data_IF_908827994479
#
_entry.id   IF_908827994479
#
_cell.length_a   1.000
_cell.length_b   1.000
_cell.length_c   1.000
_cell.angle_alpha   90.00
_cell.angle_beta   90.00
_cell.angle_gamma   90.00
#
_symmetry.space_group_name_H-M   'P 1'
#
loop_
_entity.id
_entity.type
_entity.pdbx_description
1 polymer ?
#
# COMPACT_ATOMS: atom_id res chain seq x y z
N UNK A 1 10.68 -27.15 20.72
CA UNK A 1 10.10 -27.26 20.15
C UNK A 1 8.31 -26.89 20.57
N UNK A 2 7.80 -25.96 20.68
CA UNK A 2 6.07 -26.38 21.59
C UNK A 2 5.68 -27.09 20.81
N UNK A 3 5.05 -28.04 21.95
CA UNK A 3 4.06 -29.36 20.90
C UNK A 3 3.06 -28.84 21.48
N UNK A 4 2.27 -28.09 21.09
CA UNK A 4 0.98 -27.76 20.99
C UNK A 4 0.22 -28.83 20.49
N UNK A 5 -1.69 -29.01 21.39
CA UNK A 5 -2.03 -29.46 21.01
C UNK A 5 -3.09 -29.18 19.76
N UNK A 6 -3.90 -29.76 19.04
CA UNK A 6 -4.28 -29.53 17.99
C UNK A 6 -5.23 -28.08 18.22
N UNK A 7 -5.98 -28.25 18.82
CA UNK A 7 -7.00 -26.86 19.43
C UNK A 7 -6.10 -26.14 19.52
N UNK A 8 -4.60 -25.89 20.33
CA UNK A 8 -3.80 -24.57 20.29
C UNK A 8 -3.50 -24.30 19.09
N UNK A 9 -3.32 -25.24 18.38
CA UNK A 9 -2.94 -24.78 16.94
C UNK A 9 -3.44 -24.15 16.44
N UNK A 10 -4.79 -24.33 15.90
CA UNK A 10 -5.78 -24.30 15.11
C UNK A 10 -6.05 -22.59 15.72
N UNK A 11 -5.96 -21.99 17.10
CA UNK A 11 -6.49 -20.64 17.49
C UNK A 11 -5.17 -20.03 17.93
N UNK A 12 -3.36 -20.22 17.54
CA UNK A 12 -2.22 -19.96 17.52
C UNK A 12 -2.48 -19.55 15.67
N UNK A 13 -3.33 -20.53 14.63
CA UNK A 13 -3.26 -20.29 13.63
C UNK A 13 -4.19 -18.75 13.34
N UNK A 14 -5.58 -18.99 13.70
CA UNK A 14 -6.68 -17.49 13.21
C UNK A 14 -6.14 -16.22 14.18
N UNK A 15 -5.13 -16.08 15.25
CA UNK A 15 -4.84 -15.52 15.78
C UNK A 15 -3.62 -14.82 15.13
N UNK A 16 -2.55 -15.67 14.56
CA UNK A 16 -1.64 -15.01 13.79
C UNK A 16 -1.98 -14.90 12.14
N UNK A 17 -2.89 -15.04 11.53
CA UNK A 17 -4.01 -14.32 10.55
C UNK A 17 -4.62 -13.53 10.70
N UNK A 18 -5.25 -13.07 11.79
CA UNK A 18 -5.49 -11.83 12.11
C UNK A 18 -4.63 -10.98 12.46
N UNK A 19 -3.46 -11.20 13.16
CA UNK A 19 -2.50 -9.98 13.23
C UNK A 19 -1.90 -9.75 12.08
N UNK A 20 -1.90 -10.97 11.16
CA UNK A 20 -0.74 -10.40 9.57
C UNK A 20 -1.89 -9.39 9.06
N UNK A 21 -3.26 -9.94 8.74
CA UNK A 21 -4.48 -9.03 7.95
C UNK A 21 -4.30 -7.44 8.67
N UNK A 22 -4.68 -7.51 9.64
CA UNK A 22 -4.93 -6.12 10.41
C UNK A 22 -3.53 -4.84 10.25
N UNK A 23 -2.26 -5.69 10.77
CA UNK A 23 -1.08 -4.76 10.48
C UNK A 23 -0.68 -4.55 9.02
N UNK A 24 -0.97 -5.52 8.61
CA UNK A 24 -0.51 -5.33 6.93
C UNK A 24 -2.14 -4.41 6.01
N UNK A 25 -3.07 -4.64 6.58
CA UNK A 25 -3.77 -3.34 6.49
C UNK A 25 -3.55 -1.70 6.44
N UNK A 26 -2.97 -2.14 7.33
CA UNK A 26 -2.20 -0.60 7.97
C UNK A 26 -0.93 0.08 7.46
N UNK A 27 -0.24 -0.91 7.20
CA UNK A 27 1.10 -0.46 6.37
C UNK A 27 0.48 -0.32 4.81
N UNK A 28 0.15 -1.06 4.41
CA UNK A 28 -0.48 -0.92 2.77
C UNK A 28 -1.06 0.22 3.01
N UNK A 29 -2.35 1.00 3.70
CA UNK A 29 -3.26 2.27 4.08
C UNK A 29 -1.58 2.96 3.63
N UNK A 30 -0.32 3.28 4.26
CA UNK A 30 0.65 4.23 4.15
C UNK A 30 1.30 4.19 3.53
N UNK A 31 1.73 2.61 2.40
CA UNK A 31 2.54 2.13 1.48
C UNK A 31 1.48 2.69 0.03
N UNK A 32 0.11 2.75 0.46
CA UNK A 32 -0.55 2.76 -1.18
C UNK A 32 -0.60 3.98 -1.73
N UNK A 33 -0.38 5.27 -1.15
CA UNK A 33 0.08 6.63 -1.10
C UNK A 33 1.16 6.81 -2.17
N UNK A 34 2.46 6.22 -1.72
CA UNK A 34 3.40 5.87 -2.07
C UNK A 34 3.82 5.52 -3.38
N UNK A 35 3.02 4.21 -3.89
CA UNK A 35 2.66 3.46 -4.74
C UNK A 35 1.94 4.13 -6.00
N UNK A 36 1.50 4.85 -5.46
CA UNK A 36 0.13 5.75 -6.04
C UNK A 36 0.73 6.68 -7.15
N UNK A 37 2.23 7.24 -6.21
CA UNK A 37 2.86 8.85 -7.03
C UNK A 37 3.51 8.24 -8.31
N UNK A 38 4.34 7.03 -8.42
CA UNK A 38 5.31 6.33 -9.60
C UNK A 38 3.90 6.15 -10.67
N UNK A 39 2.78 5.61 -10.39
CA UNK A 39 1.85 5.20 -11.63
C UNK A 39 1.35 6.43 -11.92
N UNK A 40 0.93 7.63 -10.93
CA UNK A 40 0.16 9.00 -11.41
C UNK A 40 1.39 9.50 -12.38
N UNK A 41 2.59 9.65 -11.86
CA UNK A 41 3.92 10.37 -12.94
C UNK A 41 3.77 9.66 -14.37
N UNK A 42 3.63 8.63 -13.81
CA UNK A 42 3.49 7.56 -15.27
C UNK A 42 2.49 8.30 -15.96
N UNK A 43 1.44 7.96 -15.75
CA UNK A 43 0.25 8.49 -16.35
C UNK A 43 -0.10 10.18 -16.83
N UNK A 44 0.70 11.25 -16.18
CA UNK A 44 1.11 12.26 -16.30
C UNK A 44 1.78 12.41 -17.57
N UNK A 45 2.90 11.53 -18.03
CA UNK A 45 4.30 11.59 -18.93
C UNK A 45 3.42 10.93 -19.96
N UNK A 46 2.58 10.58 -20.29
CA UNK A 46 1.17 9.97 -21.14
C UNK A 46 0.58 11.19 -21.33
N UNK A 47 -0.09 11.40 -20.97
CA UNK A 47 -0.78 12.77 -20.87
C UNK A 47 -0.49 13.81 -21.63
N UNK A 48 0.91 14.45 -20.87
CA UNK A 48 1.89 15.27 -21.62
C UNK A 48 2.39 14.69 -22.88
N UNK A 49 2.43 13.94 -22.86
CA UNK A 49 3.16 13.06 -24.90
C UNK A 49 1.98 13.36 -25.55
N UNK A 50 0.99 13.44 -25.10
CA UNK A 50 -0.39 13.58 -26.36
C UNK A 50 -0.08 14.80 -27.60
N UNK A 51 -0.91 14.27 -28.34
CA UNK A 51 -0.92 15.11 -29.59
C UNK A 51 -1.98 16.54 -29.28
N UNK A 52 -2.73 16.25 -28.25
CA UNK A 52 -3.49 17.08 -27.73
C UNK A 52 -3.19 18.17 -26.63
N UNK A 53 -2.18 17.82 -25.96
CA UNK A 53 -1.15 18.81 -25.75
C UNK A 53 0.20 19.94 -25.77
N UNK A 54 0.54 18.41 -26.80
CA UNK A 54 1.50 19.36 -27.75
C UNK A 54 1.22 20.53 -29.10
N UNK A 55 0.56 19.89 -29.16
CA UNK A 55 -0.39 20.71 -30.11
C UNK A 55 -0.17 22.14 -30.29
N UNK A 56 0.44 23.23 -31.37
CA UNK A 56 0.33 24.43 -31.06
C UNK A 56 -1.28 24.98 -30.83
N UNK A 57 -2.28 24.21 -31.74
CA UNK A 57 -4.04 24.23 -31.44
C UNK A 57 -4.32 24.28 -30.34
N UNK A 58 -3.70 24.45 -29.42
CA UNK A 58 -3.94 23.37 -27.80
C UNK A 58 -4.92 23.54 -27.34
N UNK A 59 -6.14 22.30 -27.21
CA UNK A 59 -7.07 23.09 -26.55
C UNK A 59 -6.64 23.16 -25.06
N UNK A 60 -7.19 24.23 -25.09
CA UNK A 60 -6.83 24.91 -23.44
C UNK A 60 -7.04 24.26 -22.14
N UNK A 61 -8.51 23.70 -22.37
CA UNK A 61 -9.20 22.87 -21.27
C UNK A 61 -8.55 21.68 -21.31
N UNK A 62 -8.10 21.28 -21.86
CA UNK A 62 -7.05 19.81 -22.02
C UNK A 62 -5.81 20.35 -21.03
N UNK A 63 -5.30 21.56 -21.65
CA UNK A 63 -3.89 21.59 -20.76
C UNK A 63 -4.03 22.16 -19.77
N UNK A 64 -4.94 22.79 -19.04
CA UNK A 64 -5.56 23.25 -17.63
C UNK A 64 -6.16 21.31 -16.77
N UNK A 65 -6.46 20.46 -17.27
CA UNK A 65 -6.91 19.12 -16.49
C UNK A 65 -5.72 18.36 -16.77
N UNK A 66 -4.67 18.35 -17.28
CA UNK A 66 -3.01 18.26 -17.14
C UNK A 66 -2.06 19.00 -16.16
N UNK A 67 -2.27 19.79 -16.06
CA UNK A 67 -1.49 20.97 -14.80
C UNK A 67 -2.72 20.53 -13.82
N UNK A 68 -4.01 20.54 -13.80
CA UNK A 68 -4.15 20.66 -12.12
C UNK A 68 -4.05 18.91 -12.07
N UNK A 69 -3.64 18.03 -12.80
CA UNK A 69 -3.31 16.88 -12.42
C UNK A 69 -1.83 16.84 -11.79
N UNK A 70 -0.99 17.22 -12.38
CA UNK A 70 0.38 17.72 -12.04
C UNK A 70 0.66 18.15 -10.63
N UNK A 71 -0.65 19.06 -10.55
CA UNK A 71 -0.36 19.85 -9.01
C UNK A 71 -1.22 18.97 -8.05
N UNK A 72 -2.01 18.49 -8.49
CA UNK A 72 -2.65 17.01 -7.61
C UNK A 72 -1.25 16.37 -7.34
N UNK A 73 -0.63 15.56 -7.78
CA UNK A 73 0.46 14.82 -7.74
C UNK A 73 1.37 15.49 -6.77
N UNK A 74 1.75 16.76 -6.90
CA UNK A 74 2.73 17.64 -5.88
C UNK A 74 2.24 17.89 -4.80
N UNK A 75 0.76 17.74 -4.41
CA UNK A 75 0.14 17.85 -3.27
C UNK A 75 0.37 16.97 -2.56
N UNK A 76 0.01 15.80 -3.30
CA UNK A 76 -0.28 14.38 -3.19
C UNK A 76 1.06 13.66 -2.54
N UNK A 77 2.35 14.06 -2.84
CA UNK A 77 3.86 13.58 -2.60
C UNK A 77 3.60 14.28 -1.01
N UNK A 78 3.75 15.19 -1.14
CA UNK A 78 3.82 16.40 0.05
C UNK A 78 2.76 15.39 1.30
N UNK A 79 1.82 15.69 0.72
CA UNK A 79 0.64 15.01 2.22
C UNK A 79 1.01 13.21 2.55
N UNK A 80 1.98 12.49 1.69
CA UNK A 80 2.53 11.46 1.91
C UNK A 80 3.68 11.08 2.48
N UNK A 81 4.66 12.14 2.13
CA UNK A 81 5.92 12.37 2.73
C UNK A 81 5.42 12.35 4.47
N UNK A 82 4.36 13.49 5.08
CA UNK A 82 4.27 14.12 5.92
C UNK A 82 3.99 12.48 6.53
N UNK A 83 3.53 11.71 6.30
CA UNK A 83 2.89 10.20 6.67
C UNK A 83 3.75 9.30 7.14
N UNK A 84 4.65 9.31 6.35
CA UNK A 84 6.10 8.10 6.78
C UNK A 84 7.24 8.51 7.53
N UNK A 85 7.26 9.77 6.82
CA UNK A 85 8.70 10.91 7.53
C UNK A 85 8.46 11.74 8.64
N UNK A 86 9.18 11.38 9.98
CA UNK A 86 8.91 12.89 10.81
C UNK A 86 9.34 13.91 10.57
N UNK A 87 10.65 14.00 9.55
CA UNK A 87 11.55 15.30 8.88
C UNK A 87 10.58 15.73 7.58
N UNK A 88 11.15 16.96 7.54
CA UNK A 88 10.82 17.48 5.58
C UNK A 88 11.74 16.79 4.93
N UNK A 89 12.90 16.46 5.50
CA UNK A 89 13.69 16.33 4.38
C UNK A 89 13.95 14.45 4.20
N UNK A 90 12.62 13.85 4.27
CA UNK A 90 12.78 12.47 4.46
C UNK A 90 13.47 11.27 4.55
N UNK A 91 14.39 12.06 5.59
CA UNK A 91 15.67 11.27 6.27
C UNK A 91 15.27 10.02 7.35
N UNK A 92 14.29 10.58 8.40
CA UNK A 92 13.76 9.70 9.17
C UNK A 92 12.45 9.12 9.24
N UNK A 93 12.24 8.14 9.49
CA UNK A 93 11.08 7.37 9.41
C UNK A 93 10.16 7.69 10.63
N UNK A 94 8.63 8.12 10.92
CA UNK A 94 8.03 8.38 11.47
C UNK A 94 7.84 6.85 12.43
N UNK A 95 8.24 7.43 13.70
CA UNK A 95 8.27 6.07 14.80
C UNK A 95 6.94 4.85 14.76
N UNK A 96 6.09 5.79 14.53
CA UNK A 96 4.83 4.74 14.35
C UNK A 96 4.63 4.33 13.00
N UNK A 97 5.20 4.81 11.69
CA UNK A 97 5.57 3.85 10.92
C UNK A 97 6.63 2.63 10.95
N UNK A 98 7.71 3.72 11.52
CA UNK A 98 8.71 2.16 11.54
C UNK A 98 8.47 1.05 12.73
N UNK A 99 7.28 1.07 13.75
CA UNK A 99 6.88 0.56 14.94
C UNK A 99 6.17 -0.87 13.99
N UNK A 100 5.00 -0.08 12.93
CA UNK A 100 4.50 -1.01 12.27
C UNK A 100 4.88 -1.89 11.32
N UNK A 101 5.92 -1.26 10.57
CA UNK A 101 6.76 -2.02 9.91
C UNK A 101 7.91 -3.24 10.57
N UNK A 102 8.21 -2.73 11.86
CA UNK A 102 8.98 -4.12 12.78
C UNK A 102 8.05 -4.85 13.37
N UNK A 103 6.54 -4.27 13.68
CA UNK A 103 5.52 -5.22 14.05
C UNK A 103 5.07 -6.48 13.08
N UNK A 104 5.04 -5.57 11.66
CA UNK A 104 4.68 -7.29 11.05
C UNK A 104 5.81 -7.85 10.47
N UNK A 105 7.16 -8.00 10.45
CA UNK A 105 8.15 -8.50 10.45
C UNK A 105 8.33 -9.27 11.31
N UNK A 106 8.05 -8.98 12.45
CA UNK A 106 7.73 -10.09 13.68
C UNK A 106 6.78 -10.61 13.65
N UNK A 107 5.57 -10.58 13.05
CA UNK A 107 4.22 -11.50 12.69
C UNK A 107 4.50 -12.07 11.67
N UNK A 108 5.74 -11.95 10.84
CA UNK A 108 6.03 -12.78 9.54
C UNK A 108 6.77 -13.93 9.97
N UNK A 109 7.59 -13.66 11.16
CA UNK A 109 8.86 -14.48 11.95
C UNK A 109 8.01 -14.99 12.97
N UNK A 110 7.22 -14.87 13.50
CA UNK A 110 5.69 -15.76 14.40
C UNK A 110 5.05 -17.28 13.52
N UNK A 111 4.78 -16.64 12.04
CA UNK A 111 3.96 -17.30 10.97
C UNK A 111 4.97 -18.23 10.89
N UNK A 112 6.21 -18.33 10.51
CA UNK A 112 7.04 -18.66 10.30
C UNK A 112 7.52 -20.16 11.02
N UNK A 113 8.15 -19.59 12.38
CA UNK A 113 8.00 -20.58 13.69
C UNK A 113 6.82 -21.03 13.69
N UNK A 114 5.60 -20.80 14.05
CA UNK A 114 4.51 -21.51 14.47
C UNK A 114 4.25 -22.50 13.83
N UNK A 115 4.01 -21.89 12.50
CA UNK A 115 2.95 -22.49 11.12
C UNK A 115 3.83 -22.91 9.95
N UNK A 116 4.94 -22.21 10.00
CA UNK A 116 5.87 -22.76 8.80
C UNK A 116 6.29 -22.00 7.77
N UNK A 117 6.97 -21.52 7.02
CA UNK A 117 6.96 -21.33 6.00
C UNK A 117 6.24 -21.01 4.54
N UNK A 118 5.69 -21.96 4.06
CA UNK A 118 5.11 -22.45 3.19
C UNK A 118 3.39 -21.78 3.37
N UNK A 119 3.40 -21.85 4.84
CA UNK A 119 1.76 -21.16 5.44
C UNK A 119 2.12 -19.52 5.35
N UNK A 120 3.07 -19.07 5.69
CA UNK A 120 3.35 -17.94 5.52
C UNK A 120 2.95 -17.33 3.60
N UNK A 121 3.44 -17.90 3.16
CA UNK A 121 3.27 -17.71 1.50
C UNK A 121 1.84 -17.81 1.31
N UNK A 122 1.10 -18.82 1.93
CA UNK A 122 -0.14 -19.01 1.75
C UNK A 122 -0.57 -17.95 2.30
N UNK A 123 -0.61 -17.19 3.30
CA UNK A 123 -1.32 -16.39 3.75
C UNK A 123 -1.02 -15.05 3.23
N UNK A 124 0.41 -14.69 2.64
CA UNK A 124 0.59 -13.64 1.67
C UNK A 124 -0.52 -14.17 0.63
N UNK A 125 -0.66 -14.89 -0.38
CA UNK A 125 -1.33 -15.03 -1.17
C UNK A 125 -2.59 -15.01 -1.15
N UNK A 126 -3.46 -15.21 -0.44
CA UNK A 126 -4.35 -15.24 -0.07
C UNK A 126 -5.08 -13.74 0.47
N UNK A 127 -4.17 -12.72 1.07
CA UNK A 127 -4.16 -11.67 1.27
C UNK A 127 -4.52 -10.90 0.22
N UNK A 128 -3.43 -10.65 -0.57
CA UNK A 128 -3.29 -10.00 -2.04
C UNK A 128 -4.38 -10.47 -2.87
N UNK A 129 -5.18 -11.72 -2.89
CA UNK A 129 -6.29 -11.83 -3.65
C UNK A 129 -7.33 -11.15 -3.10
N UNK A 130 -7.85 -11.91 -1.73
CA UNK A 130 -8.70 -11.10 -1.34
C UNK A 130 -8.52 -9.30 -1.51
N UNK A 131 -7.44 -8.64 -1.36
CA UNK A 131 -7.10 -7.25 -1.42
C UNK A 131 -7.82 -6.62 -2.88
N UNK A 132 -6.71 -7.75 -3.69
CA UNK A 132 -7.47 -7.04 -5.23
C UNK A 132 -9.36 -7.51 -5.62
N UNK A 133 -9.67 -8.56 -4.71
CA UNK A 133 -11.09 -8.87 -4.91
C UNK A 133 -11.53 -7.81 -4.44
N UNK A 134 -11.79 -7.41 -3.80
CA UNK A 134 -12.42 -6.36 -2.98
C UNK A 134 -12.42 -4.90 -3.80
N UNK A 135 -10.97 -4.68 -4.01
CA UNK A 135 -10.90 -3.81 -5.33
C UNK A 135 -11.99 -3.81 -6.67
N UNK A 136 -12.12 -4.95 -7.07
CA UNK A 136 -12.32 -5.21 -8.50
C UNK A 136 -14.35 -5.28 -8.15
N UNK A 137 -14.61 -5.90 -6.79
CA UNK A 137 -15.99 -5.84 -6.47
C UNK A 137 -16.76 -5.09 -5.40
N UNK A 138 -15.99 -4.01 -5.13
CA UNK A 138 -16.10 -2.87 -4.46
C UNK A 138 -17.47 -2.13 -5.45
N UNK A 139 -18.73 -2.52 -4.53
CA UNK A 139 -19.89 -1.44 -5.23
C UNK A 139 -19.57 -0.05 -4.81
N UNK A 140 -19.35 0.72 -6.03
CA UNK A 140 -19.28 2.05 -5.82
C UNK A 140 -20.56 2.46 -4.97
N UNK A 141 -20.13 3.05 -3.40
CA UNK A 141 -21.56 4.26 -2.89
C UNK A 141 -21.51 5.46 -3.95
N UNK A 142 -21.65 5.44 -5.37
CA UNK A 142 -22.02 6.86 -6.15
C UNK A 142 -22.90 7.71 -5.50
#
# INVERSE_FOLDING_TARGET
>A
MIKLKKKEKDLTRRYLIWCYKTTKESLDRIERYYTQIPVDQYLLKQLMGSKDFKSSKTNKKYKNLVNDFEQYIDVKKKNVDAKKFEDLNCKKLDPEYQYLKERFAAIEKAIAHFLGKKELETINSLYEAEMTDRILNAREHL
#
